data_IF_218235118872
#
_entry.id   IF_218235118872
#
_cell.length_a   1.000
_cell.length_b   1.000
_cell.length_c   1.000
_cell.angle_alpha   90.00
_cell.angle_beta   90.00
_cell.angle_gamma   90.00
#
_symmetry.space_group_name_H-M   'P 1'
#
loop_
_entity.id
_entity.type
_entity.pdbx_description
1 polymer ?
#
# COMPACT_ATOMS: atom_id res chain seq x y z
N UNK A 1 -15.79 7.39 -4.91
CA UNK A 1 -14.94 6.72 -3.72
C UNK A 1 -15.96 5.97 -2.62
N UNK A 2 -15.68 4.37 -2.60
CA UNK A 2 -16.16 3.53 -1.50
C UNK A 2 -15.84 4.13 -0.45
N UNK A 3 -16.87 4.65 0.37
CA UNK A 3 -16.63 4.28 2.01
C UNK A 3 -15.71 3.25 2.28
N UNK A 4 -14.90 3.24 3.33
CA UNK A 4 -14.13 2.24 3.50
C UNK A 4 -14.94 1.32 5.20
N UNK A 5 -15.15 0.43 4.54
CA UNK A 5 -15.37 -0.96 5.59
C UNK A 5 -15.37 -0.47 7.03
N UNK A 6 -16.20 -0.75 8.19
CA UNK A 6 -16.10 -1.00 9.61
C UNK A 6 -14.97 -2.00 9.59
N UNK A 7 -13.42 -1.70 10.64
CA UNK A 7 -12.33 -2.38 10.64
C UNK A 7 -12.95 -3.56 11.06
N UNK A 8 -13.85 -3.88 11.96
CA UNK A 8 -14.66 -5.02 12.37
C UNK A 8 -15.76 -5.96 11.39
N UNK A 9 -15.51 -5.60 9.91
CA UNK A 9 -16.30 -6.41 9.67
C UNK A 9 -15.35 -6.52 7.76
N UNK A 10 -14.20 -6.11 7.59
CA UNK A 10 -13.47 -6.31 6.67
C UNK A 10 -12.45 -7.16 6.70
N UNK A 11 -12.44 -8.51 6.72
CA UNK A 11 -11.29 -9.72 7.18
C UNK A 11 -9.98 -9.19 7.08
N UNK A 12 -9.88 -8.12 5.88
CA UNK A 12 -8.12 -8.13 5.47
C UNK A 12 -8.23 -6.36 6.11
N UNK A 13 -8.90 -5.68 6.87
CA UNK A 13 -8.51 -4.14 7.60
C UNK A 13 -7.36 -4.11 7.61
N UNK A 14 -6.92 -4.71 8.41
CA UNK A 14 -5.08 -4.43 9.18
C UNK A 14 -4.31 -4.74 8.01
N UNK A 15 -4.58 -5.34 6.30
CA UNK A 15 -3.78 -5.41 5.47
C UNK A 15 -3.47 -4.00 4.90
N UNK A 16 -4.42 -3.40 5.05
CA UNK A 16 -4.45 -1.73 4.57
C UNK A 16 -4.81 -0.65 5.11
N UNK A 17 -5.13 -0.91 6.21
CA UNK A 17 -4.96 0.24 7.89
C UNK A 17 -4.14 -0.20 8.73
N UNK A 18 -3.53 -0.53 8.48
CA UNK A 18 -2.43 -1.23 9.47
C UNK A 18 -1.93 0.73 10.53
N UNK A 19 -1.41 1.41 9.64
CA UNK A 19 -1.17 2.71 9.92
C UNK A 19 -2.20 3.48 10.41
N UNK A 20 -3.35 3.48 9.86
CA UNK A 20 -4.29 4.50 10.70
C UNK A 20 -4.57 3.36 12.28
N UNK A 21 -4.55 1.96 12.41
CA UNK A 21 -5.17 0.95 13.46
C UNK A 21 -3.61 1.67 14.57
N UNK A 22 -2.66 1.82 13.56
CA UNK A 22 -1.55 2.18 14.54
C UNK A 22 -1.19 3.28 15.14
N UNK A 23 -1.87 5.06 14.60
CA UNK A 23 -2.31 5.81 14.89
C UNK A 23 -3.48 5.72 16.26
N UNK A 24 -4.37 4.69 15.75
CA UNK A 24 -5.72 5.01 16.82
C UNK A 24 -5.77 4.12 18.33
N UNK A 25 -4.47 3.44 18.02
CA UNK A 25 -3.66 2.43 19.25
C UNK A 25 -2.00 2.09 18.81
N UNK A 26 -1.67 3.20 19.96
CA UNK A 26 -0.03 3.89 19.77
C UNK A 26 0.17 2.77 20.49
N UNK A 27 1.08 1.87 20.28
CA UNK A 27 2.13 0.73 21.25
C UNK A 27 2.76 1.29 22.13
N UNK A 28 3.36 0.57 23.15
CA UNK A 28 4.01 1.10 24.32
C UNK A 28 5.62 1.36 24.20
N UNK A 29 5.85 1.91 24.81
CA UNK A 29 6.99 2.01 24.75
C UNK A 29 8.24 0.77 24.39
N UNK A 30 9.31 0.74 23.54
CA UNK A 30 9.92 -0.46 23.29
C UNK A 30 9.05 -1.80 22.41
N UNK A 31 7.65 -1.80 22.39
CA UNK A 31 6.85 -2.36 20.94
C UNK A 31 7.34 -2.02 19.92
N UNK A 32 7.68 -3.10 19.45
CA UNK A 32 8.15 -3.13 17.78
C UNK A 32 6.49 -3.57 16.63
N UNK A 33 6.62 -2.74 15.81
CA UNK A 33 5.51 -2.95 14.43
C UNK A 33 5.55 -4.51 14.20
N UNK A 34 4.48 -4.69 14.25
CA UNK A 34 4.41 -5.98 13.40
C UNK A 34 5.14 -6.24 11.50
N UNK A 35 5.91 -6.24 11.79
CA UNK A 35 7.03 -6.75 10.68
C UNK A 35 5.78 -6.92 8.93
N UNK A 36 5.58 -7.64 9.09
CA UNK A 36 4.91 -8.27 8.24
C UNK A 36 3.76 -7.37 7.53
N UNK A 37 3.05 -6.05 8.33
CA UNK A 37 2.29 -5.29 7.90
C UNK A 37 3.03 -3.92 7.78
N UNK A 38 4.15 -4.07 8.27
CA UNK A 38 4.87 -3.03 7.79
C UNK A 38 5.76 -3.13 6.26
N UNK A 39 5.43 -3.81 5.82
CA UNK A 39 6.24 -4.99 4.22
C UNK A 39 4.87 -4.35 3.53
N UNK A 40 4.05 -4.38 3.64
CA UNK A 40 2.66 -4.45 2.67
C UNK A 40 2.79 -3.01 1.92
N UNK A 41 2.85 -3.16 0.80
CA UNK A 41 2.89 -1.77 0.06
C UNK A 41 1.69 -1.15 -0.05
N UNK A 42 0.45 -1.75 0.40
CA UNK A 42 -0.77 -0.84 1.06
C UNK A 42 -0.52 0.33 2.18
N UNK A 43 0.13 -0.11 2.86
CA UNK A 43 0.88 0.60 4.38
C UNK A 43 1.82 1.17 4.41
N UNK A 44 2.76 1.51 3.19
CA UNK A 44 3.81 2.23 2.70
C UNK A 44 3.14 3.83 2.60
N UNK A 45 3.90 4.83 2.99
CA UNK A 45 3.36 6.32 2.88
C UNK A 45 3.23 6.54 1.12
N UNK A 46 2.18 7.34 0.90
CA UNK A 46 2.08 7.94 -0.88
C UNK A 46 3.49 8.46 -1.13
N UNK A 47 3.92 8.53 -2.04
CA UNK A 47 5.13 8.21 -3.18
C UNK A 47 5.18 10.26 -3.20
N UNK A 48 5.84 10.89 -3.83
CA UNK A 48 6.19 12.13 -4.14
C UNK A 48 5.59 12.08 -5.83
N UNK A 49 4.36 12.87 -6.17
CA UNK A 49 3.63 13.22 -7.27
C UNK A 49 4.73 12.74 -8.39
N UNK A 50 5.71 12.96 -8.40
CA UNK A 50 6.62 13.01 -9.66
C UNK A 50 7.80 12.01 -9.61
N UNK A 51 7.58 11.13 -8.37
CA UNK A 51 7.87 10.00 -8.03
C UNK A 51 7.84 8.55 -9.29
N UNK A 52 9.27 8.26 -9.84
CA UNK A 52 9.02 7.52 -11.26
C UNK A 52 9.94 6.13 -10.85
N UNK A 53 10.16 6.11 -9.74
CA UNK A 53 11.30 4.70 -9.38
C UNK A 53 9.73 3.60 -9.25
N UNK A 54 10.57 2.29 -9.18
CA UNK A 54 9.63 1.29 -9.34
C UNK A 54 8.47 0.59 -7.85
N UNK A 55 9.31 1.49 -6.91
CA UNK A 55 8.59 1.28 -6.00
C UNK A 55 7.49 2.41 -5.60
N UNK A 56 7.38 3.30 -6.14
CA UNK A 56 6.24 4.62 -6.17
C UNK A 56 5.72 4.38 -7.16
N UNK A 57 5.78 3.74 -7.88
CA UNK A 57 4.74 2.98 -9.16
C UNK A 57 3.92 1.82 -8.50
N UNK A 58 4.17 1.37 -7.92
CA UNK A 58 3.59 -0.11 -7.56
C UNK A 58 3.08 0.16 -5.89
N UNK A 59 3.39 1.48 -4.96
CA UNK A 59 2.10 1.45 -3.90
C UNK A 59 1.12 2.37 -4.46
N UNK A 60 0.76 2.94 -5.20
CA UNK A 60 -0.46 3.35 -5.79
C UNK A 60 -1.69 2.24 -6.74
N UNK A 61 -0.88 1.27 -7.61
CA UNK A 61 -1.18 0.16 -7.52
C UNK A 61 -2.12 -0.88 -6.92
N UNK A 62 -1.11 -0.80 -5.72
CA UNK A 62 -1.37 -1.91 -4.31
C UNK A 62 -2.78 -1.53 -3.73
N UNK A 63 -2.76 0.09 -3.71
CA UNK A 63 -3.89 0.91 -2.86
C UNK A 63 -5.03 0.54 -3.72
N UNK A 64 -5.11 0.94 -4.82
CA UNK A 64 -6.57 0.99 -6.22
C UNK A 64 -6.74 -0.27 -5.77
N UNK A 65 -6.24 -0.91 -6.27
CA UNK A 65 -6.23 -2.73 -6.74
C UNK A 65 -6.69 -3.84 -5.02
N UNK A 66 -6.90 -3.22 -4.10
CA UNK A 66 -6.74 -3.37 -2.67
C UNK A 66 -6.20 -5.54 -2.50
N UNK A 67 -5.10 -5.21 -3.55
CA UNK A 67 -4.32 -6.34 -3.60
C UNK A 67 -3.37 -6.27 -2.24
N UNK A 68 -3.89 -6.41 -1.36
CA UNK A 68 -3.76 -6.60 0.22
C UNK A 68 -2.71 -7.23 0.60
N UNK A 69 -2.04 -7.76 -0.25
CA UNK A 69 -0.75 -9.01 0.15
C UNK A 69 0.54 -8.82 -0.63
N UNK A 70 -0.06 -7.54 -1.32
CA UNK A 70 1.82 -7.37 -1.93
C UNK A 70 2.67 -6.75 -1.26
N UNK A 71 3.85 -7.16 -1.12
CA UNK A 71 5.03 -6.79 -0.11
C UNK A 71 5.82 -5.91 -1.25
N UNK A 72 7.09 -5.30 -0.74
CA UNK A 72 8.46 -4.97 -1.44
C UNK A 72 8.75 -5.77 -1.91
N UNK A 73 8.71 -7.10 -1.95
CA UNK A 73 9.60 -8.34 -2.68
C UNK A 73 8.60 -8.41 -4.14
N UNK A 74 7.18 -8.44 -4.03
CA UNK A 74 6.75 -8.01 -5.31
C UNK A 74 6.97 -6.88 -6.40
N UNK A 75 7.51 -5.50 -5.79
CA UNK A 75 7.43 -4.36 -7.29
C UNK A 75 7.49 -4.97 -8.51
N UNK A 76 8.69 -5.81 -8.70
CA UNK A 76 9.35 -6.58 -9.95
C UNK A 76 8.11 -6.79 -10.90
N UNK A 77 7.50 -7.77 -9.87
CA UNK A 77 6.26 -8.10 -10.74
C UNK A 77 4.87 -7.72 -10.90
N UNK A 78 4.52 -6.24 -9.85
CA UNK A 78 4.04 -5.54 -9.90
C UNK A 78 4.17 -4.46 -11.45
N UNK A 79 5.32 -3.98 -11.57
CA UNK A 79 6.11 -3.02 -12.47
C UNK A 79 5.49 -3.60 -13.74
N UNK A 80 5.53 -5.15 -14.31
CA UNK A 80 5.09 -5.92 -15.45
C UNK A 80 3.31 -5.45 -15.78
N UNK A 81 3.12 -5.40 -13.89
CA UNK A 81 1.51 -5.24 -14.88
C UNK A 81 1.38 -3.76 -15.11
N UNK A 82 2.35 -2.73 -14.91
CA UNK A 82 2.02 -1.07 -15.31
C UNK A 82 2.33 -0.95 -16.33
N UNK A 83 1.71 0.18 -16.81
CA UNK A 83 2.24 0.32 -18.50
C UNK A 83 3.67 1.48 -18.28
N UNK A 84 4.48 1.13 -19.45
CA UNK A 84 5.71 1.47 -19.00
C UNK A 84 5.53 3.65 -18.70
N UNK A 85 6.58 4.03 -18.01
CA UNK A 85 6.77 5.21 -18.43
C UNK A 85 7.43 6.24 -19.59
N UNK A 86 6.07 6.90 -19.97
CA UNK A 86 6.22 8.18 -20.48
C UNK A 86 5.50 7.09 -22.24
N UNK A 87 4.52 6.57 -21.94
CA UNK A 87 3.40 6.39 -22.37
C UNK A 87 1.90 7.30 -22.35
N UNK A 88 2.23 8.58 -23.20
CA UNK A 88 1.45 9.64 -23.02
C UNK A 88 0.14 8.59 -24.05
N UNK A 89 -0.83 8.78 -23.49
CA UNK A 89 -1.78 8.71 -24.00
C UNK A 89 -2.51 9.46 -25.36
N UNK A 90 -1.61 9.02 -26.52
CA UNK A 90 -2.00 9.36 -27.81
C UNK A 90 -3.25 9.10 -28.04
N UNK A 91 -4.27 10.20 -27.76
CA UNK A 91 -6.07 10.10 -28.01
C UNK A 91 -5.93 10.21 -29.36
#
# INVERSE_FOLDING_TARGET
MTEPLPLDKDPYALAHRYREYMTEHPRRFLEYCNPYYERLLANQPDPAADATDDHSRAIPYAKVHYECFYEIRDIRRIITLLPPLGKENDG
#
